data_IF_720198579891
#
_entry.id   IF_720198579891
#
_cell.length_a   1.000
_cell.length_b   1.000
_cell.length_c   1.000
_cell.angle_alpha   90.00
_cell.angle_beta   90.00
_cell.angle_gamma   90.00
#
_symmetry.space_group_name_H-M   'P 1'
#
loop_
_entity.id
_entity.type
_entity.pdbx_description
1 polymer ?
#
# COMPACT_ATOMS: atom_id res chain seq x y z
N UNK A 1 3.56 -33.81 16.40
CA UNK A 1 4.29 -32.75 15.84
C UNK A 1 6.12 -32.87 16.43
N UNK A 2 6.57 -32.75 15.52
CA UNK A 2 7.83 -32.84 15.67
C UNK A 2 8.60 -31.62 16.81
N UNK A 3 9.75 -31.43 17.80
CA UNK A 3 10.01 -30.85 19.02
C UNK A 3 10.58 -29.19 18.28
N UNK A 4 11.13 -29.50 17.38
CA UNK A 4 11.73 -28.18 16.13
C UNK A 4 10.32 -27.28 15.83
N UNK A 5 8.97 -28.15 15.53
CA UNK A 5 7.98 -26.88 15.09
C UNK A 5 7.67 -26.85 16.50
N UNK A 6 7.33 -27.87 17.56
CA UNK A 6 6.45 -27.00 18.17
C UNK A 6 7.19 -26.04 19.16
N UNK A 7 8.74 -26.07 19.30
CA UNK A 7 9.14 -24.87 20.21
C UNK A 7 9.06 -23.90 19.56
N UNK A 8 9.04 -23.59 18.05
CA UNK A 8 9.01 -22.56 17.19
C UNK A 8 7.71 -22.34 16.83
N UNK A 9 6.53 -22.82 17.04
CA UNK A 9 5.70 -22.09 17.29
C UNK A 9 4.89 -21.73 18.41
N UNK A 10 5.35 -21.99 19.61
CA UNK A 10 5.73 -21.51 20.96
C UNK A 10 6.40 -20.35 21.32
N UNK A 11 7.48 -20.14 19.85
CA UNK A 11 7.94 -19.00 20.11
C UNK A 11 7.67 -17.34 19.78
N UNK A 12 6.56 -17.61 18.52
CA UNK A 12 5.54 -16.98 17.74
C UNK A 12 5.07 -16.04 18.98
N UNK A 13 4.45 -16.84 20.18
CA UNK A 13 3.89 -16.07 20.85
C UNK A 13 2.24 -15.82 20.81
N UNK A 14 1.74 -16.71 20.41
CA UNK A 14 -0.03 -17.09 19.21
C UNK A 14 -0.19 -17.98 20.00
N UNK A 15 -1.87 -18.07 20.07
CA UNK A 15 -2.39 -19.60 20.11
C UNK A 15 -2.32 -20.51 19.25
N UNK A 16 -2.01 -21.50 20.04
CA UNK A 16 -1.71 -22.73 18.82
C UNK A 16 -3.08 -23.65 18.82
N UNK A 17 -4.08 -24.25 18.07
CA UNK A 17 -5.41 -24.58 17.59
C UNK A 17 -4.84 -25.71 16.73
N UNK A 18 -5.11 -26.85 17.24
CA UNK A 18 -5.15 -27.98 16.62
C UNK A 18 -6.86 -28.60 16.59
N UNK A 19 -7.01 -29.42 14.59
CA UNK A 19 -8.11 -29.25 14.28
C UNK A 19 -7.51 -30.56 13.82
N UNK A 20 -9.13 -31.08 13.51
CA UNK A 20 -8.92 -32.71 13.39
C UNK A 20 -9.33 -33.06 11.94
N UNK A 21 -10.23 -31.93 11.56
CA UNK A 21 -10.24 -31.96 9.51
C UNK A 21 -9.90 -30.94 8.93
N UNK A 22 -10.02 -31.37 7.89
CA UNK A 22 -9.86 -29.78 6.53
C UNK A 22 -11.22 -28.95 6.64
N UNK A 23 -12.13 -29.65 7.32
CA UNK A 23 -13.61 -28.43 6.53
C UNK A 23 -13.42 -27.78 8.41
N UNK A 24 -13.06 -28.33 9.19
CA UNK A 24 -12.77 -27.08 10.89
C UNK A 24 -11.31 -26.61 10.58
N UNK A 25 -10.04 -27.00 9.61
CA UNK A 25 -8.88 -26.00 9.48
C UNK A 25 -9.76 -24.62 8.19
N UNK A 26 -10.78 -25.25 7.20
CA UNK A 26 -11.15 -24.08 7.13
C UNK A 26 -12.06 -22.98 7.34
N UNK A 27 -13.03 -23.68 8.06
CA UNK A 27 -14.17 -22.65 9.41
C UNK A 27 -13.35 -21.83 10.16
N UNK A 28 -12.39 -21.86 10.96
CA UNK A 28 -11.32 -21.66 11.24
C UNK A 28 -10.54 -20.52 10.71
N UNK A 29 -9.62 -20.67 9.58
CA UNK A 29 -9.32 -20.03 8.55
C UNK A 29 -10.18 -19.09 8.40
N UNK A 30 -11.00 -19.39 7.78
CA UNK A 30 -12.29 -18.05 7.47
C UNK A 30 -12.65 -17.14 8.21
N UNK A 31 -12.78 -17.81 9.46
CA UNK A 31 -13.25 -16.71 10.66
C UNK A 31 -12.37 -15.59 11.08
N UNK A 32 -10.79 -16.54 11.21
CA UNK A 32 -9.76 -15.72 11.90
C UNK A 32 -8.16 -16.03 11.22
N UNK A 33 -7.86 -15.57 10.39
CA UNK A 33 -6.98 -15.68 9.23
C UNK A 33 -5.54 -15.97 10.75
N UNK A 34 -5.09 -17.64 10.41
CA UNK A 34 -4.51 -18.08 11.55
C UNK A 34 -2.87 -17.19 10.82
N UNK A 35 -2.01 -17.31 11.39
CA UNK A 35 -0.50 -16.28 11.21
C UNK A 35 0.31 -17.52 10.36
N UNK A 36 0.27 -18.91 10.42
CA UNK A 36 0.40 -20.19 10.24
C UNK A 36 -0.14 -21.33 10.25
N UNK A 37 -0.14 -22.25 9.17
CA UNK A 37 -0.90 -23.68 8.91
C UNK A 37 0.05 -24.63 9.00
N UNK A 38 0.46 -25.20 9.94
CA UNK A 38 1.03 -26.71 10.44
C UNK A 38 0.24 -27.79 9.76
N UNK A 39 0.53 -28.38 9.32
CA UNK A 39 0.27 -30.15 8.35
C UNK A 39 0.60 -31.26 8.87
N UNK A 40 0.35 -32.02 9.82
CA UNK A 40 1.13 -32.82 10.17
C UNK A 40 0.86 -34.54 9.13
N UNK A 41 1.85 -34.56 7.66
CA UNK A 41 1.02 -35.34 6.71
C UNK A 41 1.91 -36.63 7.37
N UNK A 42 2.65 -36.86 8.22
CA UNK A 42 2.81 -38.25 8.57
C UNK A 42 2.19 -39.21 8.89
N UNK A 43 0.91 -39.05 9.53
CA UNK A 43 0.05 -40.06 10.00
C UNK A 43 -0.97 -40.67 8.35
N UNK A 44 -1.15 -39.75 8.22
CA UNK A 44 -2.66 -39.46 6.81
C UNK A 44 -1.88 -38.06 5.86
N UNK A 45 -1.09 -39.01 4.80
CA UNK A 45 -0.71 -37.96 3.76
C UNK A 45 -1.93 -37.26 2.94
N UNK A 46 -3.09 -38.66 2.33
CA UNK A 46 -4.17 -37.56 1.52
C UNK A 46 -4.78 -36.47 2.43
N UNK A 47 -5.27 -36.86 3.16
CA UNK A 47 -5.74 -35.91 4.21
C UNK A 47 -5.47 -34.53 4.33
N UNK A 48 -3.76 -34.95 4.63
CA UNK A 48 -3.05 -33.59 4.70
C UNK A 48 -2.56 -32.48 3.48
N UNK A 49 -2.70 -33.54 2.05
CA UNK A 49 -2.36 -33.14 0.91
C UNK A 49 -3.74 -32.40 0.46
N UNK A 50 -5.02 -32.89 0.81
CA UNK A 50 -6.14 -32.37 0.47
C UNK A 50 -6.42 -31.35 1.70
N UNK A 51 -6.33 -31.39 2.57
CA UNK A 51 -6.31 -29.80 3.29
C UNK A 51 -5.35 -29.02 3.03
N UNK A 52 -3.77 -28.86 2.37
CA UNK A 52 -3.31 -28.33 1.99
C UNK A 52 -3.88 -27.40 -0.19
N UNK A 53 -4.08 -28.46 -0.57
CA UNK A 53 -5.12 -27.66 -1.58
C UNK A 53 -5.91 -27.32 -1.60
N UNK A 54 -7.20 -27.44 -0.78
CA UNK A 54 -8.31 -26.46 -0.40
C UNK A 54 -7.83 -25.17 0.33
N UNK A 55 -6.91 -25.00 0.64
CA UNK A 55 -6.16 -24.01 1.80
C UNK A 55 -5.64 -23.07 0.66
N UNK A 56 -5.16 -23.53 -0.19
CA UNK A 56 -4.28 -22.91 -1.18
C UNK A 56 -5.16 -22.56 -2.44
N UNK A 57 -6.28 -23.29 -2.45
CA UNK A 57 -7.02 -22.83 -3.64
C UNK A 57 -8.14 -21.53 -3.51
N UNK A 58 -8.10 -21.45 -2.16
CA UNK A 58 -9.45 -20.52 -1.31
C UNK A 58 -8.19 -18.87 -1.74
N UNK A 59 -8.84 -17.80 -2.04
CA UNK A 59 -8.34 -16.79 -2.45
C UNK A 59 -8.26 -16.22 -1.01
N UNK A 60 -8.99 -16.08 0.09
CA UNK A 60 -8.76 -15.47 1.32
C UNK A 60 -7.86 -16.29 2.39
N UNK A 61 -7.15 -17.67 2.22
CA UNK A 61 -6.57 -18.84 2.80
C UNK A 61 -5.55 -19.28 2.52
N UNK A 62 -5.29 -18.53 0.96
CA UNK A 62 -4.35 -19.27 0.11
C UNK A 62 -3.39 -18.28 0.54
N UNK A 63 -3.27 -17.19 1.00
CA UNK A 63 -2.19 -16.61 1.16
C UNK A 63 -1.66 -16.63 2.68
N UNK A 64 -2.48 -17.49 3.53
CA UNK A 64 -1.37 -17.92 4.49
C UNK A 64 -0.65 -18.94 4.34
N UNK A 65 0.75 -18.77 5.44
CA UNK A 65 1.90 -19.47 4.81
C UNK A 65 1.56 -21.24 5.34
N UNK A 66 1.67 -21.84 4.83
CA UNK A 66 1.48 -23.43 5.15
C UNK A 66 2.78 -24.36 5.05
N UNK A 67 2.98 -25.17 6.29
CA UNK A 67 4.16 -26.06 6.69
C UNK A 67 3.55 -27.15 6.52
N UNK A 68 4.13 -28.13 5.97
CA UNK A 68 3.81 -29.74 5.94
C UNK A 68 5.05 -30.49 6.65
N UNK A 69 4.70 -31.25 7.86
CA UNK A 69 5.47 -32.32 8.26
C UNK A 69 5.10 -33.63 7.44
N UNK A 70 6.75 -34.05 6.65
CA UNK A 70 6.52 -34.99 6.80
C UNK A 70 7.60 -36.25 7.72
N UNK A 71 7.87 -37.69 7.11
CA UNK A 71 9.08 -38.33 7.72
C UNK A 71 9.76 -38.43 5.74
N UNK A 72 11.20 -38.94 6.41
CA UNK A 72 12.14 -39.12 5.14
C UNK A 72 11.00 -39.72 4.06
N UNK A 73 10.31 -38.92 3.23
CA UNK A 73 9.99 -39.55 2.12
C UNK A 73 9.74 -38.49 0.90
N UNK A 74 10.73 -38.60 0.09
CA UNK A 74 11.50 -37.83 -1.40
C UNK A 74 10.31 -37.25 -1.89
N UNK A 75 9.20 -38.82 -2.05
CA UNK A 75 7.94 -38.02 -3.20
C UNK A 75 7.31 -37.37 -2.27
N UNK A 76 6.92 -37.68 -1.17
CA UNK A 76 6.39 -36.91 0.25
C UNK A 76 6.41 -35.13 -0.14
N UNK A 77 7.71 -35.25 -0.21
CA UNK A 77 8.35 -34.02 0.00
C UNK A 77 8.05 -32.65 -1.39
N UNK A 78 8.32 -33.42 -2.70
CA UNK A 78 8.16 -33.04 -3.48
C UNK A 78 6.51 -32.38 -4.35
N UNK A 79 5.70 -33.39 -3.75
CA UNK A 79 4.47 -33.30 -4.12
C UNK A 79 3.68 -32.20 -2.84
N UNK A 80 4.31 -32.33 -1.60
CA UNK A 80 4.07 -31.01 -0.72
C UNK A 80 4.05 -29.68 -1.48
N UNK A 81 5.33 -29.18 -2.02
CA UNK A 81 5.63 -28.38 -2.67
C UNK A 81 4.47 -28.56 -3.84
N UNK A 82 4.60 -29.28 -4.44
CA UNK A 82 3.67 -29.28 -5.83
C UNK A 82 2.27 -29.20 -5.58
N UNK A 83 1.62 -28.83 -4.36
CA UNK A 83 0.41 -28.66 -3.74
C UNK A 83 0.37 -27.53 -2.90
N UNK A 84 1.38 -27.00 -2.84
CA UNK A 84 1.25 -25.11 -2.87
C UNK A 84 1.79 -25.44 -1.03
N UNK A 85 2.79 -25.92 -0.46
CA UNK A 85 3.12 -25.66 0.75
C UNK A 85 4.39 -24.61 0.92
N UNK A 86 4.03 -23.72 1.62
CA UNK A 86 5.58 -23.16 1.79
C UNK A 86 6.51 -23.42 2.45
N UNK A 87 6.92 -24.34 2.92
CA UNK A 87 7.44 -25.28 3.80
C UNK A 87 7.75 -26.42 4.09
N UNK A 88 8.45 -27.32 3.98
CA UNK A 88 8.21 -28.74 4.53
C UNK A 88 9.08 -29.04 5.45
N UNK A 89 9.56 -29.89 6.45
CA UNK A 89 9.91 -30.07 7.59
C UNK A 89 9.80 -31.85 8.15
N UNK A 90 10.74 -32.32 8.26
CA UNK A 90 11.19 -33.54 8.24
C UNK A 90 11.40 -34.22 9.43
N UNK A 91 10.89 -35.81 10.13
CA UNK A 91 11.42 -35.45 11.46
C UNK A 91 12.50 -35.82 11.59
N UNK A 92 13.61 -36.09 10.64
CA UNK A 92 15.02 -36.16 10.72
C UNK A 92 15.61 -34.96 10.74
N UNK A 93 15.26 -33.32 10.44
CA UNK A 93 16.10 -32.40 10.11
C UNK A 93 16.38 -31.70 11.46
N UNK A 94 17.73 -31.14 11.66
CA UNK A 94 17.83 -30.63 12.71
C UNK A 94 17.16 -29.24 12.82
N UNK A 95 17.21 -29.61 14.22
CA UNK A 95 16.41 -28.27 15.20
C UNK A 95 16.75 -26.96 14.62
N UNK A 96 18.24 -26.37 14.50
CA UNK A 96 18.30 -25.43 13.81
C UNK A 96 18.44 -25.07 12.38
N UNK A 97 18.28 -26.17 12.03
CA UNK A 97 18.01 -25.98 10.18
C UNK A 97 16.59 -25.79 9.98
N UNK A 98 15.64 -26.48 10.46
CA UNK A 98 13.94 -26.28 10.75
C UNK A 98 13.60 -24.62 11.06
N UNK A 99 14.02 -24.44 12.26
CA UNK A 99 13.84 -23.21 12.79
C UNK A 99 14.62 -21.82 11.34
N UNK A 100 15.54 -22.33 11.17
CA UNK A 100 15.82 -21.36 9.94
C UNK A 100 14.98 -21.20 8.85
N UNK A 101 14.84 -22.09 8.68
CA UNK A 101 13.77 -22.52 7.19
C UNK A 101 12.55 -22.02 7.33
N UNK A 102 12.20 -21.91 8.76
CA UNK A 102 10.14 -21.55 9.12
C UNK A 102 10.37 -19.88 9.39
N UNK A 103 11.71 -19.51 10.02
CA UNK A 103 11.50 -18.27 10.30
C UNK A 103 11.96 -17.28 8.37
N UNK A 104 12.24 -18.24 7.82
CA UNK A 104 12.79 -17.69 6.41
C UNK A 104 11.39 -17.15 5.62
N UNK A 105 10.53 -18.68 5.92
CA UNK A 105 9.66 -18.65 5.65
C UNK A 105 8.45 -17.69 5.59
N UNK A 106 8.53 -17.21 7.25
CA UNK A 106 7.58 -16.15 7.30
C UNK A 106 8.09 -14.65 6.97
N UNK A 107 8.97 -14.40 7.18
CA UNK A 107 10.05 -13.34 6.60
C UNK A 107 9.40 -13.22 5.20
N UNK A 108 9.39 -14.39 4.21
CA UNK A 108 8.66 -13.96 3.26
C UNK A 108 7.48 -14.17 3.07
N UNK A 109 6.42 -14.42 3.61
CA UNK A 109 4.95 -14.01 4.02
C UNK A 109 5.12 -12.99 4.45
N UNK A 110 5.41 -12.27 5.11
CA UNK A 110 5.12 -11.01 5.53
C UNK A 110 5.78 -10.00 4.83
N UNK A 111 6.66 -9.96 3.88
CA UNK A 111 7.28 -9.50 2.84
C UNK A 111 5.93 -9.11 1.70
N UNK A 112 5.54 -10.52 1.53
CA UNK A 112 4.68 -10.56 0.29
C UNK A 112 3.07 -9.92 0.77
N UNK A 113 2.73 -9.87 2.04
CA UNK A 113 1.96 -9.43 2.39
C UNK A 113 1.68 -7.62 2.70
N UNK A 114 2.97 -7.21 2.82
CA UNK A 114 3.25 -5.74 3.09
C UNK A 114 3.77 -4.79 1.81
N UNK A 115 3.63 -5.70 0.60
CA UNK A 115 4.00 -4.91 -0.69
C UNK A 115 2.72 -4.88 -1.32
N UNK A 116 2.44 -4.00 -2.65
CA UNK A 116 1.37 -4.13 -3.21
C UNK A 116 1.75 -4.89 -4.83
N UNK A 117 0.94 -6.28 -5.00
CA UNK A 117 1.60 -6.64 -6.22
C UNK A 117 1.90 -6.73 -7.55
N UNK A 118 1.07 -5.34 -7.29
CA UNK A 118 1.34 -5.07 -9.18
C UNK A 118 2.71 -4.61 -9.29
N UNK A 119 3.55 -3.57 -8.04
CA UNK A 119 4.17 -2.65 -8.39
C UNK A 119 5.56 -3.07 -7.45
N UNK A 120 5.42 -3.99 -6.30
CA UNK A 120 6.10 -4.27 -5.46
C UNK A 120 6.92 -3.42 -4.48
N UNK A 121 6.24 -1.82 -4.36
CA UNK A 121 6.30 -1.40 -3.45
C UNK A 121 5.83 -1.54 -2.43
N UNK A 122 6.02 -0.92 -1.17
CA UNK A 122 5.56 -0.87 0.08
C UNK A 122 4.10 -0.77 0.59
N UNK A 123 3.42 -1.17 1.22
CA UNK A 123 2.06 -1.01 1.31
C UNK A 123 1.57 -0.17 1.76
N UNK A 124 0.23 0.09 2.35
CA UNK A 124 -0.55 1.19 3.48
C UNK A 124 0.12 1.11 4.47
N UNK A 125 0.57 -0.34 5.40
CA UNK A 125 1.04 -0.44 6.37
C UNK A 125 2.49 0.24 6.54
N UNK A 126 3.46 -0.04 6.13
CA UNK A 126 4.97 0.24 5.61
C UNK A 126 4.53 1.59 5.38
N UNK A 127 3.94 1.93 4.53
CA UNK A 127 3.52 3.89 4.74
C UNK A 127 3.68 4.56 5.95
N UNK A 128 2.49 4.22 6.86
CA UNK A 128 2.54 4.38 8.05
C UNK A 128 3.40 4.12 9.07
N UNK A 129 3.96 3.32 8.98
CA UNK A 129 5.47 2.94 9.65
C UNK A 129 6.68 3.80 9.34
N UNK A 130 7.09 3.61 8.44
CA UNK A 130 7.82 4.79 8.14
C UNK A 130 7.43 6.40 8.17
N UNK A 131 6.26 6.91 8.12
CA UNK A 131 6.20 7.90 8.93
C UNK A 131 5.67 8.14 9.79
N UNK A 132 5.62 7.31 10.93
CA UNK A 132 5.67 7.54 12.58
C UNK A 132 7.08 6.99 12.46
N UNK A 133 8.07 6.41 11.99
CA UNK A 133 9.68 6.42 12.17
C UNK A 133 10.30 7.70 12.34
N UNK A 134 9.72 8.46 11.20
CA UNK A 134 10.31 9.70 10.87
C UNK A 134 9.52 11.15 11.98
N UNK A 135 8.76 10.86 12.20
CA UNK A 135 7.80 11.54 13.52
C UNK A 135 8.88 11.62 14.63
N UNK A 136 9.01 10.14 15.08
CA UNK A 136 10.10 9.94 16.04
C UNK A 136 11.20 10.50 16.04
N UNK A 137 11.87 10.10 14.98
CA UNK A 137 13.37 10.73 15.27
C UNK A 137 13.55 12.52 14.99
N UNK A 138 12.22 12.36 14.80
CA UNK A 138 12.14 14.40 14.75
C UNK A 138 12.70 14.81 13.37
N UNK A 139 12.78 13.94 12.31
CA UNK A 139 13.45 14.44 10.70
C UNK A 139 12.38 15.71 10.69
N UNK A 140 12.54 16.06 9.54
CA UNK A 140 12.27 17.14 8.70
C UNK A 140 11.62 16.48 7.56
N UNK A 141 10.96 15.88 6.90
CA UNK A 141 9.66 15.56 5.65
C UNK A 141 8.79 15.76 5.50
N UNK A 142 8.42 15.61 3.98
CA UNK A 142 7.57 15.97 3.14
C UNK A 142 6.93 14.67 3.04
N UNK A 143 5.60 14.34 3.17
CA UNK A 143 4.54 13.32 2.88
C UNK A 143 4.40 14.18 1.16
N UNK A 144 4.49 13.06 0.66
CA UNK A 144 3.70 13.84 -1.06
C UNK A 144 2.87 12.40 -1.51
N UNK A 145 1.32 13.29 -1.82
CA UNK A 145 0.41 12.05 -2.06
C UNK A 145 0.00 12.00 -3.71
N UNK A 146 0.63 11.33 -4.50
CA UNK A 146 0.07 11.33 -6.09
C UNK A 146 -1.02 10.58 -6.49
N UNK A 147 -1.42 10.62 -7.90
CA UNK A 147 -2.71 10.19 -7.87
C UNK A 147 -2.70 10.38 -9.28
N UNK A 148 -3.62 9.26 -10.55
CA UNK A 148 -3.81 9.92 -11.35
C UNK A 148 -4.92 10.51 -11.70
N UNK A 149 -5.13 11.45 -12.67
CA UNK A 149 -6.45 12.20 -13.25
C UNK A 149 -6.48 11.33 -14.45
N UNK A 150 -7.87 11.40 -14.16
CA UNK A 150 -8.79 10.23 -15.42
C UNK A 150 -8.54 8.86 -15.91
N UNK A 151 -7.68 8.43 -14.84
CA UNK A 151 -7.47 6.73 -15.03
C UNK A 151 -8.40 5.85 -15.16
N UNK A 152 -10.01 5.94 -14.37
CA UNK A 152 -11.08 5.38 -14.93
C UNK A 152 -11.20 5.05 -16.38
N UNK A 153 -11.43 6.50 -16.45
CA UNK A 153 -11.52 6.69 -18.06
C UNK A 153 -10.75 6.52 -19.58
N UNK A 154 -10.25 6.13 -18.82
CA UNK A 154 -8.49 5.42 -19.69
C UNK A 154 -9.18 3.73 -19.51
N UNK A 155 -8.76 3.28 -18.22
CA UNK A 155 -9.29 1.93 -18.13
C UNK A 155 -10.45 1.61 -18.72
N UNK A 156 -11.80 2.49 -19.26
CA UNK A 156 -12.94 1.86 -19.43
C UNK A 156 -12.13 2.31 -21.36
N UNK A 157 -11.42 2.61 -21.96
CA UNK A 157 -11.31 2.94 -23.32
C UNK A 157 -10.33 2.30 -23.56
N UNK A 158 -9.50 1.82 -22.73
CA UNK A 158 -8.10 1.18 -23.15
C UNK A 158 -8.07 -0.03 -22.61
N UNK A 159 -8.50 -0.27 -21.45
CA UNK A 159 -8.78 -1.98 -20.64
C UNK A 159 -7.83 -1.44 -19.33
N UNK A 160 -8.50 -2.31 -18.43
CA UNK A 160 -7.44 -2.53 -17.06
C UNK A 160 -5.71 -3.27 -17.22
N UNK A 161 -5.65 -3.83 -18.13
CA UNK A 161 -4.34 -4.47 -18.81
C UNK A 161 -3.56 -3.18 -19.23
N UNK A 162 -4.10 -2.32 -20.22
CA UNK A 162 -3.29 -0.88 -20.16
C UNK A 162 -2.98 -0.17 -18.93
N UNK A 163 -4.03 -0.01 -17.89
CA UNK A 163 -3.99 0.67 -16.80
C UNK A 163 -2.80 0.43 -15.97
N UNK A 164 -2.92 -1.34 -15.90
CA UNK A 164 -1.49 -1.65 -14.91
C UNK A 164 -0.39 -1.11 -15.49
N UNK A 165 -0.74 -0.91 -16.88
CA UNK A 165 0.90 -0.88 -17.27
C UNK A 165 1.34 0.54 -17.00
N UNK A 166 -0.12 1.40 -17.09
CA UNK A 166 0.54 3.24 -16.19
C UNK A 166 0.80 2.97 -15.29
N UNK A 167 0.05 2.24 -13.79
CA UNK A 167 0.53 2.16 -13.03
C UNK A 167 1.85 1.78 -12.23
N UNK A 168 2.61 0.99 -13.03
CA UNK A 168 3.71 0.18 -13.29
C UNK A 168 5.11 1.30 -14.01
N UNK A 169 4.65 2.33 -14.88
CA UNK A 169 5.26 3.88 -15.41
C UNK A 169 5.02 4.67 -14.19
N UNK A 170 3.95 4.79 -13.48
CA UNK A 170 4.20 6.12 -12.49
C UNK A 170 4.87 5.65 -11.66
N UNK A 171 4.73 4.40 -10.82
CA UNK A 171 5.55 3.53 -9.91
C UNK A 171 7.13 3.00 -10.15
N UNK A 172 7.42 3.49 -11.82
CA UNK A 172 8.69 3.25 -11.79
C UNK A 172 9.70 4.99 -11.45
N UNK A 173 8.33 5.59 -12.32
CA UNK A 173 9.16 7.38 -12.16
C UNK A 173 9.29 7.87 -10.52
N UNK A 174 8.41 7.47 -10.15
CA UNK A 174 8.37 7.84 -8.13
C UNK A 174 9.65 6.78 -7.52
N UNK A 175 9.77 5.81 -8.25
CA UNK A 175 10.98 5.34 -7.54
C UNK A 175 12.49 5.84 -8.15
N UNK A 176 12.54 5.97 -9.34
CA UNK A 176 13.77 6.14 -9.72
C UNK A 176 14.03 7.70 -9.45
N UNK A 177 12.79 8.65 -9.50
CA UNK A 177 13.13 10.10 -9.30
C UNK A 177 13.14 10.05 -7.70
N UNK A 178 13.00 9.47 -6.85
CA UNK A 178 13.18 9.48 -5.63
C UNK A 178 14.47 8.92 -4.81
N UNK A 179 14.74 8.11 -5.72
CA UNK A 179 16.41 7.04 -5.53
C UNK A 179 16.86 8.35 -6.21
N UNK A 180 17.17 8.39 -6.92
CA UNK A 180 18.16 9.25 -7.34
C UNK A 180 18.56 10.95 -7.36
N UNK A 181 17.43 11.52 -6.58
CA UNK A 181 17.40 12.72 -6.18
C UNK A 181 17.23 12.85 -4.18
N UNK A 182 17.02 11.71 -3.50
CA UNK A 182 16.70 11.93 -2.23
C UNK A 182 18.14 10.95 -1.65
N UNK A 183 19.66 10.40 -2.25
CA UNK A 183 19.98 10.20 -1.56
C UNK A 183 19.62 8.79 -0.57
N UNK A 184 19.09 7.88 -0.72
CA UNK A 184 18.98 6.39 0.27
C UNK A 184 17.64 7.49 1.26
N UNK A 185 17.97 8.72 1.50
CA UNK A 185 16.97 9.41 2.42
C UNK A 185 14.67 8.84 1.91
N UNK A 186 14.40 8.95 0.84
CA UNK A 186 13.61 8.43 0.10
C UNK A 186 12.82 7.24 0.34
N UNK A 187 11.73 7.27 0.37
CA UNK A 187 10.87 6.10 0.37
C UNK A 187 9.24 6.69 -0.04
N UNK A 188 9.10 5.28 -1.26
CA UNK A 188 7.77 4.91 -2.09
C UNK A 188 7.04 4.35 -1.73
N UNK A 189 5.38 4.35 -1.47
CA UNK A 189 4.55 3.26 -1.25
C UNK A 189 3.46 3.20 -2.25
N UNK A 190 2.79 2.59 -2.41
CA UNK A 190 2.03 2.10 -3.25
C UNK A 190 0.52 1.92 -2.46
N UNK A 191 -0.80 2.51 -2.35
CA UNK A 191 -1.79 2.51 -1.26
C UNK A 191 -2.77 1.19 -2.39
N UNK A 192 -2.92 1.44 -3.12
CA UNK A 192 -3.71 0.66 -4.46
C UNK A 192 -4.03 1.71 -5.45
N UNK A 193 -4.87 0.90 -6.42
CA UNK A 193 -5.00 1.36 -7.64
C UNK A 193 -4.45 2.03 -8.49
N UNK A 194 -4.42 3.69 -8.34
CA UNK A 194 -3.78 4.70 -8.76
C UNK A 194 -2.90 5.73 -8.00
N UNK A 195 -3.43 5.30 -6.44
CA UNK A 195 -2.73 6.08 -5.01
C UNK A 195 -1.51 5.58 -4.46
N UNK A 196 -0.48 6.50 -5.06
CA UNK A 196 0.67 6.40 -4.25
C UNK A 196 1.40 6.97 -3.31
N UNK A 197 1.78 7.10 -2.07
CA UNK A 197 2.65 7.74 -1.31
C UNK A 197 4.55 7.47 -1.71
N UNK A 198 4.43 8.68 -1.61
CA UNK A 198 6.37 8.97 -1.52
C UNK A 198 7.03 10.00 -0.21
N UNK A 199 7.73 9.65 0.36
CA UNK A 199 8.34 10.67 1.80
C UNK A 199 9.54 11.03 1.48
N UNK A 200 9.90 12.41 1.31
CA UNK A 200 10.96 12.73 1.07
C UNK A 200 11.51 13.42 1.90
N UNK A 201 12.77 14.21 1.87
CA UNK A 201 13.22 15.34 2.73
C UNK A 201 12.72 16.85 2.29
N UNK A 202 12.47 17.73 3.29
CA UNK A 202 11.52 19.23 2.62
C UNK A 202 12.61 19.69 1.68
N UNK A 203 14.17 19.79 1.85
CA UNK A 203 14.82 20.20 0.87
C UNK A 203 14.48 20.00 -0.85
N UNK A 204 14.14 18.37 -1.10
CA UNK A 204 14.45 17.74 -2.64
C UNK A 204 12.90 17.93 -2.83
N UNK A 205 11.75 18.60 -2.19
CA UNK A 205 10.00 18.45 -2.63
C UNK A 205 10.15 19.36 -3.90
N UNK A 206 10.66 20.47 -4.24
CA UNK A 206 10.57 21.14 -5.67
C UNK A 206 11.21 20.53 -7.02
N UNK A 207 12.13 20.11 -6.47
CA UNK A 207 12.89 19.04 -7.59
C UNK A 207 12.46 18.14 -7.79
N UNK A 208 11.87 17.49 -6.94
CA UNK A 208 11.44 15.77 -7.23
C UNK A 208 10.31 16.01 -7.72
N UNK A 209 9.00 16.43 -7.17
CA UNK A 209 8.27 16.70 -8.04
C UNK A 209 8.15 17.49 -9.05
N UNK A 210 8.57 18.42 -9.43
CA UNK A 210 8.69 18.77 -10.66
C UNK A 210 9.27 18.26 -11.73
N UNK A 211 10.26 17.01 -11.61
CA UNK A 211 10.73 15.96 -12.18
C UNK A 211 9.68 15.14 -12.57
N UNK A 212 9.37 14.44 -11.29
CA UNK A 212 8.29 13.52 -11.47
C UNK A 212 7.06 13.93 -12.44
N UNK A 213 6.38 15.12 -12.87
CA UNK A 213 5.61 16.02 -13.43
C UNK A 213 6.03 15.61 -14.72
N UNK A 214 7.10 16.17 -14.79
CA UNK A 214 7.65 16.44 -16.13
C UNK A 214 8.01 14.70 -16.92
N UNK A 215 8.18 13.82 -16.46
CA UNK A 215 8.94 12.77 -16.93
C UNK A 215 7.49 12.25 -16.91
N UNK A 216 6.48 12.29 -16.13
CA UNK A 216 5.28 11.30 -16.43
C UNK A 216 4.52 12.23 -17.92
N UNK A 217 4.37 13.82 -17.74
CA UNK A 217 3.83 14.20 -19.06
C UNK A 217 4.57 14.11 -20.24
N UNK A 218 5.99 13.41 -20.00
CA UNK A 218 6.80 12.81 -21.53
C UNK A 218 6.32 11.63 -21.67
N UNK A 219 6.03 10.53 -20.51
CA UNK A 219 5.80 9.45 -20.97
C UNK A 219 4.49 8.82 -21.46
N UNK A 220 3.39 9.89 -20.84
CA UNK A 220 2.30 9.01 -20.65
C UNK A 220 1.43 8.62 -22.09
N UNK A 221 1.47 9.82 -22.71
CA UNK A 221 1.10 9.91 -23.71
C UNK A 221 1.16 9.02 -24.67
N UNK A 222 2.40 8.44 -24.79
CA UNK A 222 2.66 7.15 -25.80
C UNK A 222 1.85 5.98 -24.92
N UNK A 223 1.09 5.86 -24.01
CA UNK A 223 0.26 4.89 -23.78
C UNK A 223 -1.14 5.11 -24.86
N UNK A 224 -1.76 6.19 -24.89
CA UNK A 224 -2.61 6.36 -25.88
C UNK A 224 -2.38 6.07 -27.41
N UNK A 225 -3.23 5.79 -28.29
CA UNK A 225 -3.73 5.32 -29.82
C UNK A 225 -2.98 6.83 -30.32
N UNK A 226 -2.22 6.88 -31.32
CA UNK A 226 -1.84 7.81 -32.31
C UNK A 226 -2.79 8.77 -32.46
N UNK A 227 -3.96 8.43 -33.20
CA UNK A 227 -5.20 9.15 -32.89
C UNK A 227 -5.32 10.22 -31.46
N UNK A 228 -5.45 9.55 -30.02
CA UNK A 228 -5.68 10.15 -29.31
C UNK A 228 -4.81 11.13 -28.87
N UNK A 229 -3.70 10.49 -28.62
CA UNK A 229 -2.22 11.21 -28.33
C UNK A 229 -2.68 12.79 -29.58
N UNK A 230 -2.72 12.78 -31.02
CA UNK A 230 -2.63 13.59 -31.18
C UNK A 230 -3.70 14.69 -31.21
N UNK A 231 -4.84 14.46 -31.01
CA UNK A 231 -5.59 15.42 -30.42
C UNK A 231 -5.58 15.63 -29.36
N UNK A 232 -4.89 15.60 -28.14
CA UNK A 232 -4.55 15.79 -26.94
C UNK A 232 -6.26 15.36 -25.83
N UNK A 233 -7.09 14.07 -26.50
CA UNK A 233 -8.34 14.39 -25.80
C UNK A 233 -9.15 12.26 -26.85
N UNK A 234 -9.50 11.66 -25.75
CA UNK A 234 -10.58 11.00 -26.10
C UNK A 234 -12.14 11.14 -25.66
N UNK A 235 -12.66 9.88 -26.67
CA UNK A 235 -14.15 10.24 -26.05
C UNK A 235 -14.52 9.49 -25.28
N UNK A 236 -14.59 9.92 -23.45
CA UNK A 236 -15.25 8.51 -22.81
C UNK A 236 -16.98 8.91 -22.48
N UNK A 237 -17.52 7.93 -21.78
CA UNK A 237 -18.75 7.72 -21.70
C UNK A 237 -19.03 8.43 -20.23
N UNK A 238 -19.98 9.45 -19.74
CA UNK A 238 -20.40 9.75 -18.26
C UNK A 238 -21.24 8.47 -17.95
N UNK A 239 -21.69 8.89 -16.63
CA UNK A 239 -22.85 7.34 -16.21
C UNK A 239 -24.39 7.39 -16.59
N UNK A 240 -24.68 8.97 -17.47
CA UNK A 240 -25.70 8.61 -18.35
C UNK A 240 -25.67 8.18 -19.68
N UNK A 241 -24.26 7.47 -19.72
CA UNK A 241 -23.93 7.05 -21.31
C UNK A 241 -23.52 8.50 -22.25
N UNK A 242 -23.72 9.62 -22.34
CA UNK A 242 -23.02 10.62 -22.80
C UNK A 242 -21.49 11.02 -23.07
N UNK A 243 -21.49 11.01 -24.07
CA UNK A 243 -20.50 11.18 -24.53
C UNK A 243 -19.56 12.62 -24.28
N UNK A 244 -18.88 12.67 -23.49
CA UNK A 244 -17.78 13.47 -23.00
C UNK A 244 -16.48 13.53 -23.75
N UNK A 245 -15.44 14.79 -24.01
CA UNK A 245 -14.18 14.75 -24.33
C UNK A 245 -13.18 15.15 -22.87
N UNK A 246 -12.41 13.53 -22.75
CA UNK A 246 -11.65 13.21 -21.44
C UNK A 246 -10.42 14.08 -22.35
N UNK A 247 -9.38 14.71 -21.75
CA UNK A 247 -8.18 15.03 -21.66
C UNK A 247 -7.54 13.60 -21.59
N UNK A 248 -6.20 13.79 -21.68
CA UNK A 248 -5.03 13.33 -21.47
C UNK A 248 -4.66 13.03 -20.04
N UNK A 249 -4.45 11.54 -19.69
CA UNK A 249 -3.84 11.60 -18.04
C UNK A 249 -3.19 12.26 -17.30
N UNK A 250 -3.23 12.88 -16.34
CA UNK A 250 -2.39 13.66 -15.60
C UNK A 250 -1.96 13.34 -14.43
N UNK A 251 -0.65 14.03 -13.30
CA UNK A 251 -1.01 13.52 -12.29
C UNK A 251 -0.89 14.71 -11.52
N UNK A 252 -1.60 14.27 -10.08
CA UNK A 252 -1.92 15.57 -9.05
C UNK A 252 -0.98 15.17 -8.08
N UNK A 253 0.12 16.00 -7.65
CA UNK A 253 0.67 15.40 -6.30
C UNK A 253 0.13 16.87 -5.29
N UNK A 254 -0.32 15.64 -4.01
CA UNK A 254 -0.62 16.54 -2.72
C UNK A 254 0.43 16.54 -1.64
N UNK A 255 1.42 17.66 -1.34
CA UNK A 255 2.45 17.51 -0.73
C UNK A 255 1.99 18.41 1.24
N UNK A 256 2.51 17.79 2.47
CA UNK A 256 2.88 17.82 3.02
C UNK A 256 3.96 17.90 4.33
N UNK A 257 4.32 18.80 4.71
CA UNK A 257 5.72 19.12 5.45
C UNK A 257 5.46 19.28 6.53
N UNK A 258 6.22 18.48 7.83
CA UNK A 258 6.31 18.69 9.14
C UNK A 258 7.11 20.05 9.40
N UNK A 259 7.35 20.43 8.39
CA UNK A 259 8.81 21.67 8.50
C UNK A 259 7.68 22.99 9.73
N UNK A 260 6.47 23.63 9.15
CA UNK A 260 5.25 24.06 9.86
C UNK A 260 4.39 24.00 10.41
N UNK A 261 4.01 22.51 10.81
CA UNK A 261 2.63 22.29 11.42
C UNK A 261 3.52 20.51 12.25
N UNK A 262 3.30 20.37 13.36
CA UNK A 262 3.58 19.55 14.31
C UNK A 262 2.85 18.64 14.11
N UNK A 263 3.11 17.76 14.02
CA UNK A 263 1.92 16.14 14.21
C UNK A 263 2.55 15.16 15.28
N UNK A 264 1.87 14.93 16.03
CA UNK A 264 1.55 13.83 16.91
C UNK A 264 1.55 12.35 16.38
N UNK A 265 0.79 11.93 15.50
CA UNK A 265 0.79 10.56 14.77
C UNK A 265 0.34 10.51 13.24
N UNK A 266 0.82 9.21 12.32
CA UNK A 266 0.67 9.70 11.37
C UNK A 266 -0.38 9.40 10.19
N UNK A 267 -1.57 9.36 10.71
CA UNK A 267 -3.31 9.10 10.82
C UNK A 267 -3.38 11.31 10.51
N UNK A 268 -2.53 11.97 10.82
CA UNK A 268 -3.28 13.55 10.94
C UNK A 268 -2.05 13.67 9.63
N UNK A 269 -0.89 13.56 9.17
CA UNK A 269 -0.38 13.40 7.94
C UNK A 269 -0.86 13.12 6.66
N UNK A 270 -1.75 11.52 6.63
CA UNK A 270 -2.47 10.84 5.77
C UNK A 270 -3.82 11.38 5.43
N UNK A 271 -4.32 12.32 6.64
CA UNK A 271 -5.51 12.86 6.20
C UNK A 271 -5.27 14.34 5.74
N UNK A 272 -4.23 15.06 5.75
CA UNK A 272 -3.72 16.26 5.54
C UNK A 272 -2.95 16.20 4.00
N UNK A 273 -2.58 15.24 3.89
CA UNK A 273 -2.02 14.78 2.32
C UNK A 273 -3.27 14.47 1.33
N UNK A 274 -4.61 13.59 1.94
CA UNK A 274 -5.26 13.47 1.14
C UNK A 274 -6.11 14.70 0.75
N UNK A 275 -6.68 15.85 1.65
CA UNK A 275 -6.97 17.04 1.23
C UNK A 275 -6.34 17.61 0.56
N UNK A 276 -4.39 17.46 0.74
CA UNK A 276 -3.59 18.22 -0.22
C UNK A 276 -3.72 17.96 -1.74
N UNK A 277 -4.01 16.29 -1.99
CA UNK A 277 -4.61 15.32 -3.40
C UNK A 277 -5.48 16.10 -3.85
N UNK A 278 -6.96 16.28 -2.99
CA UNK A 278 -8.15 16.42 -3.35
C UNK A 278 -8.10 18.21 -3.60
N UNK A 279 -7.03 18.99 -2.92
CA UNK A 279 -7.10 20.39 -4.17
C UNK A 279 -6.12 20.28 -4.93
N UNK A 280 -5.35 19.59 -5.03
CA UNK A 280 -4.01 19.44 -6.31
C UNK A 280 -5.08 18.89 -7.79
N UNK A 281 -5.97 17.89 -7.64
CA UNK A 281 -6.98 17.56 -8.63
C UNK A 281 -7.88 18.61 -9.20
N UNK A 282 -8.19 19.61 -8.16
CA UNK A 282 -8.83 21.17 -8.95
C UNK A 282 -7.71 21.94 -10.04
N UNK A 283 -6.55 21.39 -9.79
CA UNK A 283 -5.98 22.50 -10.96
C UNK A 283 -5.57 22.09 -12.02
N UNK A 284 -5.57 22.45 -13.38
CA UNK A 284 -5.19 21.80 -14.46
C UNK A 284 -4.31 20.87 -14.87
N UNK A 285 -4.03 20.06 -15.61
CA UNK A 285 -2.22 19.53 -16.26
C UNK A 285 -1.91 18.43 -14.65
N UNK A 286 -0.56 18.16 -14.98
CA UNK A 286 -0.05 17.61 -13.95
C UNK A 286 0.54 18.88 -12.73
N UNK A 287 0.26 18.61 -11.73
CA UNK A 287 0.84 19.45 -10.95
C UNK A 287 0.87 19.32 -9.57
N UNK A 288 2.07 19.61 -8.74
CA UNK A 288 2.15 19.69 -7.47
C UNK A 288 1.59 20.78 -6.50
N UNK A 289 1.20 20.29 -5.09
CA UNK A 289 0.75 21.73 -4.57
C UNK A 289 1.15 21.14 -3.28
N UNK A 290 1.91 22.36 -2.56
CA UNK A 290 2.42 22.07 -1.02
C UNK A 290 1.49 22.66 -0.19
N UNK A 291 0.79 22.08 0.63
CA UNK A 291 0.03 22.95 1.82
C UNK A 291 1.57 23.84 2.78
N UNK A 292 0.61 25.13 2.66
CA UNK A 292 1.76 25.99 2.87
C UNK A 292 0.56 26.76 4.41
N UNK A 293 0.05 25.64 5.10
CA UNK A 293 -0.75 26.44 6.54
C UNK A 293 0.11 26.60 7.03
N UNK A 294 -0.17 26.86 8.33
CA UNK A 294 0.84 26.73 10.02
C UNK A 294 -0.33 26.84 11.47
N UNK A 295 0.56 25.82 12.07
CA UNK A 295 -0.37 25.49 13.01
C UNK A 295 -0.67 27.29 13.84
N UNK A 296 -1.84 26.91 14.30
CA UNK A 296 -2.34 28.73 14.93
C UNK A 296 -1.55 28.37 16.41
N UNK A 297 -0.66 29.85 16.57
CA UNK A 297 -0.18 29.61 17.41
C UNK A 297 -0.59 29.99 18.56
N UNK A 298 -0.31 29.11 19.66
CA UNK A 298 -1.22 29.26 21.37
C UNK A 298 -1.37 30.28 21.41
N UNK A 299 -2.28 31.47 21.58
CA UNK A 299 -2.05 32.56 21.92
C UNK A 299 -2.36 34.25 21.33
N UNK A 300 -2.47 34.06 19.97
CA UNK A 300 -2.92 34.78 19.03
C UNK A 300 -4.42 34.43 19.18
N UNK A 301 -5.24 34.34 19.81
CA UNK A 301 -6.62 34.60 19.59
C UNK A 301 -6.76 36.10 19.57
N UNK A 302 -6.72 37.11 18.41
CA UNK A 302 -7.47 38.55 18.34
C UNK A 302 -8.71 38.35 19.87
N UNK A 303 -8.76 39.20 20.53
CA UNK A 303 -10.10 39.37 21.05
C UNK A 303 -10.83 39.96 20.09
N UNK A 304 -12.30 39.20 19.80
CA UNK A 304 -13.63 39.71 19.07
C UNK A 304 -13.98 41.39 19.71
N UNK A 305 -13.98 42.31 19.07
CA UNK A 305 -14.01 43.38 19.15
C UNK A 305 -15.19 43.80 19.14
N UNK A 306 -16.26 43.87 20.41
CA UNK A 306 -17.51 43.86 20.06
C UNK A 306 -17.59 45.73 19.59
N UNK A 307 -18.91 45.30 18.92
CA UNK A 307 -19.78 46.12 17.87
C UNK A 307 -19.72 47.24 18.86
N UNK A 308 -19.90 48.05 19.12
CA UNK A 308 -20.56 49.49 19.70
C UNK A 308 -22.13 48.77 19.26
N UNK A 309 -23.28 48.94 20.00
CA UNK A 309 -24.25 49.00 20.46
C UNK A 309 -25.13 50.56 20.03
N UNK A 310 -25.36 50.94 18.92
CA UNK A 310 -26.40 52.15 18.38
C UNK A 310 -27.41 51.84 19.16
N UNK A 311 -27.06 52.54 20.73
CA UNK A 311 -28.75 52.94 21.49
C UNK A 311 -28.59 54.35 20.88
N UNK A 312 -30.08 54.38 20.85
CA UNK A 312 -31.00 55.38 20.20
C UNK A 312 -30.91 56.44 20.70
N UNK A 313 -31.19 57.51 19.78
CA UNK A 313 -32.05 58.90 20.15
C UNK A 313 -33.35 58.54 19.32
N UNK A 314 -34.73 58.61 20.31
CA UNK A 314 -36.21 58.75 20.05
C UNK A 314 -35.87 60.88 21.03
N UNK A 315 -36.34 61.97 19.87
CA UNK A 315 -36.92 62.68 19.92
C UNK A 315 -37.21 63.78 18.96
N UNK A 316 -38.16 63.83 18.71
CA UNK A 316 -39.44 64.76 19.23
C UNK A 316 -40.04 65.78 18.16
N UNK A 317 -40.82 65.90 17.53
CA UNK A 317 -42.08 66.59 17.09
C UNK A 317 -42.43 66.34 15.93
#
# INVERSE_FOLDING_TARGET
>A
MPEALRGWLASLGVPIVSVGSADELMALSLRGRPRVIALDARRNQDQSLDALQRTKSDSYTGVVPCVVVTSEDDRLFAQAFETGADEVITDDMATAEARTRLDAMLRRSDRDLVVHPSTRLPGAVEIEAEITRRLNEGKLFATCYADLDHFKEFNDRYSYHEGDRVIRILAKILHDVVKGLCLGEGFVGHIGGDDFIFIIPVSSVNEACSEIVEVFDTLIPYQYSEQDRRAGYFFGKDRRGQLHRVPLMTVSIGVVTNERRHFTHAAQVSELATEMKSYAKTLPGSVFSIDRRQDAVPGSAQPLTARPDKLGATEGK
#
